data_IF_082195619701
#
_entry.id   IF_082195619701
#
_cell.length_a   1.000
_cell.length_b   1.000
_cell.length_c   1.000
_cell.angle_alpha   90.00
_cell.angle_beta   90.00
_cell.angle_gamma   90.00
#
_symmetry.space_group_name_H-M   'P 1'
#
loop_
_entity.id
_entity.type
_entity.pdbx_description
1 polymer ?
#
# COMPACT_ATOMS: atom_id res chain seq x y z
N UNK A 1 1.01 41.83 -6.61
CA UNK A 1 2.84 41.48 -6.89
C UNK A 1 3.06 39.99 -6.36
N UNK A 2 3.71 39.39 -7.06
CA UNK A 2 4.46 39.35 -8.11
C UNK A 2 3.98 37.75 -9.27
N UNK A 3 3.77 38.15 -10.22
CA UNK A 3 4.56 37.51 -11.94
C UNK A 3 4.45 36.02 -11.76
N UNK A 4 3.21 35.26 -12.08
CA UNK A 4 3.71 34.08 -13.03
C UNK A 4 3.70 34.33 -14.26
N UNK A 5 5.18 33.71 -15.27
CA UNK A 5 5.37 34.35 -16.46
C UNK A 5 4.16 33.43 -17.14
N UNK A 6 3.38 33.83 -17.96
CA UNK A 6 2.65 32.95 -18.88
C UNK A 6 3.42 32.98 -20.44
N UNK A 7 3.43 31.44 -21.00
CA UNK A 7 4.14 31.09 -21.64
C UNK A 7 2.98 30.54 -22.80
N UNK A 8 1.87 30.45 -23.22
CA UNK A 8 1.23 29.52 -24.03
C UNK A 8 1.15 29.91 -25.04
N UNK A 9 1.44 28.79 -26.31
CA UNK A 9 1.57 29.34 -27.57
C UNK A 9 0.77 28.05 -28.32
N UNK A 10 -0.25 28.80 -28.74
CA UNK A 10 -1.22 28.01 -29.87
C UNK A 10 -2.50 27.01 -28.98
N UNK A 11 -3.37 27.72 -29.29
CA UNK A 11 -4.28 26.81 -29.21
C UNK A 11 -4.88 26.21 -30.53
N UNK A 12 -5.34 24.74 -30.61
CA UNK A 12 -6.10 24.38 -31.27
C UNK A 12 -7.44 22.97 -30.58
N UNK A 13 -8.46 23.68 -30.74
CA UNK A 13 -9.59 22.75 -30.70
C UNK A 13 -9.92 21.09 -30.89
N UNK A 14 -10.93 20.82 -30.08
CA UNK A 14 -11.20 19.66 -30.29
C UNK A 14 -12.26 19.14 -29.71
N UNK A 15 -13.24 19.13 -29.51
CA UNK A 15 -14.62 18.39 -28.10
C UNK A 15 -14.41 17.13 -28.28
N UNK A 16 -14.66 17.08 -26.97
CA UNK A 16 -15.47 15.50 -26.16
C UNK A 16 -16.42 16.07 -24.64
N UNK A 17 -17.17 15.68 -25.34
CA UNK A 17 -18.53 15.58 -23.73
C UNK A 17 -17.82 14.59 -22.85
N UNK A 18 -17.13 15.42 -21.46
CA UNK A 18 -16.88 14.98 -19.91
C UNK A 18 -18.13 14.39 -19.71
N UNK A 19 -18.57 12.97 -19.84
CA UNK A 19 -19.03 12.34 -18.61
C UNK A 19 -18.38 11.89 -17.00
N UNK A 20 -19.02 12.75 -16.63
CA UNK A 20 -18.71 13.26 -14.98
C UNK A 20 -18.72 11.59 -14.50
N UNK A 21 -17.76 10.48 -14.11
CA UNK A 21 -17.25 9.25 -13.64
C UNK A 21 -16.63 10.02 -12.94
N UNK A 22 -17.94 9.76 -11.76
CA UNK A 22 -17.57 10.00 -10.36
C UNK A 22 -16.53 8.89 -9.56
N UNK A 23 -14.77 8.97 -9.90
CA UNK A 23 -13.85 8.15 -9.55
C UNK A 23 -13.62 8.83 -8.28
N UNK A 24 -14.39 7.26 -7.46
CA UNK A 24 -13.94 7.00 -6.11
C UNK A 24 -12.67 6.93 -6.11
N UNK A 25 -11.67 8.22 -4.91
CA UNK A 25 -10.46 7.32 -4.90
C UNK A 25 -9.95 6.17 -4.41
N UNK A 26 -9.74 5.28 -5.55
CA UNK A 26 -8.89 3.85 -5.15
C UNK A 26 -8.12 4.84 -4.24
N UNK A 27 -7.76 4.08 -3.27
CA UNK A 27 -6.48 4.60 -1.93
C UNK A 27 -5.64 3.99 -2.99
N UNK A 28 -5.37 4.87 -3.16
CA UNK A 28 -3.54 4.84 -3.82
C UNK A 28 -2.84 4.95 -2.54
N UNK A 29 -1.97 3.52 -2.38
CA UNK A 29 -1.15 3.17 -1.30
C UNK A 29 -0.20 4.56 -1.67
N UNK A 30 0.05 5.13 -0.60
CA UNK A 30 0.67 6.99 -0.94
C UNK A 30 2.66 5.85 -1.31
N UNK A 31 2.25 5.92 -2.47
CA UNK A 31 3.93 5.88 -2.60
C UNK A 31 5.15 6.27 -2.06
N UNK A 32 4.86 7.32 -0.55
CA UNK A 32 5.87 7.50 0.39
C UNK A 32 6.00 6.27 1.57
N UNK A 33 4.83 5.58 1.45
CA UNK A 33 4.88 4.67 2.48
C UNK A 33 5.53 3.81 2.73
N UNK A 34 6.95 3.63 3.41
CA UNK A 34 7.64 3.36 3.72
C UNK A 34 7.37 1.45 4.26
N UNK A 35 6.84 2.34 5.72
CA UNK A 35 6.10 0.76 6.61
C UNK A 35 5.41 0.48 6.13
N UNK A 36 4.55 0.86 4.98
CA UNK A 36 3.32 0.09 4.30
C UNK A 36 3.90 -1.16 3.53
N UNK A 37 4.63 -0.68 2.63
CA UNK A 37 5.81 -1.64 1.63
C UNK A 37 6.09 -2.58 2.99
N UNK A 38 7.01 -2.01 3.76
CA UNK A 38 7.37 -3.11 4.78
C UNK A 38 6.72 -4.00 5.35
N UNK A 39 5.26 -3.64 5.28
CA UNK A 39 4.40 -4.38 5.53
C UNK A 39 3.92 -5.98 4.67
N UNK A 40 3.44 -5.24 4.02
CA UNK A 40 2.67 -5.76 2.47
C UNK A 40 4.38 -6.69 2.32
N UNK A 41 5.48 -6.48 1.71
CA UNK A 41 7.06 -7.53 1.77
C UNK A 41 6.87 -8.82 2.89
N UNK A 42 6.51 -8.17 3.89
CA UNK A 42 6.63 -8.95 5.24
C UNK A 42 5.72 -10.21 4.93
N UNK A 43 4.25 -10.04 4.62
CA UNK A 43 3.16 -11.19 4.55
C UNK A 43 3.41 -11.85 3.12
N UNK A 44 3.94 -11.31 2.05
CA UNK A 44 4.35 -11.89 1.08
C UNK A 44 5.50 -12.67 1.06
N UNK A 45 6.41 -12.78 2.00
CA UNK A 45 7.51 -13.27 2.18
C UNK A 45 7.16 -14.57 2.97
N UNK A 46 5.88 -14.17 3.78
CA UNK A 46 5.47 -15.55 4.61
C UNK A 46 4.66 -16.54 3.49
N UNK A 47 3.59 -16.06 3.06
CA UNK A 47 2.89 -16.99 1.99
C UNK A 47 3.27 -17.26 1.22
N UNK A 48 4.07 -16.87 0.16
CA UNK A 48 4.30 -16.67 -1.05
C UNK A 48 5.77 -17.48 -1.09
N UNK A 49 6.90 -16.89 -0.54
CA UNK A 49 8.19 -17.49 -0.56
C UNK A 49 8.42 -18.55 0.91
N UNK A 50 7.32 -18.81 2.02
CA UNK A 50 7.79 -19.59 3.18
C UNK A 50 6.36 -20.96 2.98
N UNK A 51 5.39 -20.48 1.92
CA UNK A 51 4.47 -21.28 1.84
C UNK A 51 3.58 -21.26 3.36
N UNK A 52 3.29 -20.17 4.06
CA UNK A 52 2.37 -20.05 5.51
C UNK A 52 1.17 -19.95 4.28
N UNK A 53 0.37 -21.02 4.73
CA UNK A 53 -1.36 -21.26 4.44
C UNK A 53 -2.15 -20.04 5.29
N UNK A 54 -2.32 -19.33 4.90
CA UNK A 54 -3.70 -17.88 5.80
C UNK A 54 -4.67 -18.42 5.29
N UNK A 55 -5.50 -18.27 5.97
CA UNK A 55 -7.23 -18.65 5.94
C UNK A 55 -8.06 -17.11 6.33
N UNK A 56 -9.08 -17.10 6.53
CA UNK A 56 -10.15 -16.51 6.80
C UNK A 56 -10.27 -16.66 8.48
N UNK A 57 -10.10 -17.54 8.87
CA UNK A 57 -10.42 -18.05 10.45
C UNK A 57 -9.06 -17.09 11.37
N UNK A 58 -8.24 -17.22 10.62
CA UNK A 58 -7.08 -16.58 11.35
C UNK A 58 -7.00 -14.69 11.30
N UNK A 59 -6.58 -14.32 12.71
CA UNK A 59 -6.53 -13.26 13.06
C UNK A 59 -4.84 -12.72 12.80
N UNK A 60 -5.55 -12.12 11.37
CA UNK A 60 -4.53 -11.35 10.62
C UNK A 60 -3.98 -9.98 11.32
N UNK A 61 -4.35 -9.31 12.46
CA UNK A 61 -3.91 -8.43 13.65
C UNK A 61 -3.22 -9.20 14.28
N UNK A 62 -3.20 -9.92 15.04
CA UNK A 62 -2.28 -10.39 15.68
C UNK A 62 -0.87 -11.14 14.92
N UNK A 63 -1.68 -11.30 13.96
CA UNK A 63 -0.03 -12.28 13.22
C UNK A 63 0.78 -11.22 12.82
N UNK A 64 0.18 -10.18 12.04
CA UNK A 64 0.95 -8.88 11.64
C UNK A 64 1.53 -8.25 12.51
N UNK A 65 1.50 -8.26 13.61
CA UNK A 65 1.49 -7.95 14.80
C UNK A 65 3.11 -9.01 15.34
N UNK A 66 2.91 -9.72 15.15
CA UNK A 66 3.93 -10.92 15.63
C UNK A 66 4.90 -11.01 14.43
N UNK A 67 4.73 -10.20 12.88
CA UNK A 67 5.49 -10.48 12.06
C UNK A 67 6.17 -9.04 12.14
N UNK A 68 5.72 -7.70 12.68
CA UNK A 68 6.81 -6.76 12.55
C UNK A 68 7.33 -6.95 13.49
N UNK A 69 7.32 -7.92 14.86
CA UNK A 69 8.21 -8.30 16.05
C UNK A 69 9.41 -8.74 15.13
N UNK A 70 9.16 -9.52 14.54
CA UNK A 70 9.72 -10.51 13.57
C UNK A 70 11.00 -10.10 12.79
N UNK A 71 10.64 -9.02 11.75
CA UNK A 71 11.33 -8.25 11.37
C UNK A 71 12.07 -7.42 11.88
N UNK A 72 12.00 -6.86 13.37
CA UNK A 72 12.69 -6.02 13.71
C UNK A 72 13.76 -6.91 14.33
N UNK A 73 13.47 -7.95 14.93
CA UNK A 73 14.24 -8.91 15.63
C UNK A 73 15.25 -9.59 14.84
N UNK A 74 14.78 -10.31 13.43
CA UNK A 74 15.94 -10.75 12.48
C UNK A 74 16.70 -9.28 12.31
N UNK A 75 16.73 -8.38 12.37
CA UNK A 75 17.69 -7.58 11.96
C UNK A 75 17.45 -7.48 10.73
N UNK A 76 16.21 -7.79 9.84
CA UNK A 76 16.13 -7.69 8.07
C UNK A 76 15.64 -6.64 7.98
N UNK A 77 15.15 -5.40 8.67
CA UNK A 77 15.17 -4.05 8.67
C UNK A 77 15.61 -3.28 10.04
N UNK A 78 16.23 -2.50 9.79
CA UNK A 78 16.45 -1.43 11.01
C UNK A 78 15.71 -1.06 11.83
N UNK A 79 15.03 -0.65 11.36
CA UNK A 79 13.41 -0.04 12.27
C UNK A 79 12.16 0.01 10.88
N UNK A 80 11.13 -0.05 11.33
CA UNK A 80 10.24 0.50 10.66
C UNK A 80 9.34 2.06 11.31
N UNK A 81 9.40 2.81 10.41
CA UNK A 81 9.39 4.40 11.03
C UNK A 81 7.31 4.54 11.28
N UNK A 82 6.86 3.77 10.89
CA UNK A 82 5.22 3.64 11.76
C UNK A 82 4.90 1.90 11.46
N UNK A 83 4.81 1.53 13.20
CA UNK A 83 4.10 0.09 13.58
C UNK A 83 2.76 0.02 12.64
N UNK A 84 2.11 1.10 13.31
CA UNK A 84 0.67 0.87 12.57
C UNK A 84 -0.09 0.88 11.13
N UNK A 85 0.94 2.06 10.59
CA UNK A 85 0.95 1.20 8.76
C UNK A 85 1.47 0.01 8.43
N UNK A 86 2.53 -0.16 8.59
CA UNK A 86 3.47 -1.35 9.00
C UNK A 86 2.28 -2.75 8.92
N UNK A 87 1.17 -2.65 10.53
CA UNK A 87 0.68 -3.84 10.54
C UNK A 87 -0.62 -4.00 9.28
N UNK A 88 -1.19 -2.47 9.22
CA UNK A 88 -2.71 -2.46 8.91
C UNK A 88 -1.89 -2.89 6.99
N UNK A 89 -1.03 -2.31 6.61
CA UNK A 89 -0.95 -2.97 4.89
C UNK A 89 -0.43 -4.17 4.96
N UNK A 90 0.12 -4.87 6.14
CA UNK A 90 0.39 -6.33 6.24
C UNK A 90 -0.97 -7.09 6.44
N UNK A 91 -2.32 -6.74 7.02
CA UNK A 91 -3.67 -7.20 6.81
C UNK A 91 -4.12 -7.09 5.64
N UNK A 92 -4.19 -5.72 5.20
CA UNK A 92 -4.98 -5.20 3.36
C UNK A 92 -4.33 -6.59 3.26
N UNK A 93 -2.80 -6.55 2.84
CA UNK A 93 -1.95 -7.89 1.51
C UNK A 93 -2.59 -9.01 2.45
N UNK A 94 -2.73 -9.37 3.42
CA UNK A 94 -3.12 -10.65 4.00
C UNK A 94 -4.74 -11.02 3.70
N UNK A 95 -5.59 -9.87 3.62
CA UNK A 95 -7.40 -10.15 3.35
C UNK A 95 -6.91 -10.66 1.77
N UNK A 96 -6.33 -9.87 1.10
CA UNK A 96 -6.13 -9.92 -0.38
C UNK A 96 -5.67 -11.37 -0.83
N UNK A 97 -4.23 -11.84 0.01
CA UNK A 97 -3.98 -12.99 -0.41
C UNK A 97 -4.92 -14.29 -0.09
N UNK A 98 -5.71 -13.96 1.15
CA UNK A 98 -6.68 -15.06 1.50
C UNK A 98 -7.52 -15.30 0.26
N UNK A 99 -7.72 -13.78 -0.35
CA UNK A 99 -9.56 -14.10 -1.43
C UNK A 99 -8.84 -14.72 -3.12
N UNK A 100 -7.22 -14.63 -2.76
CA UNK A 100 -7.14 -15.32 -3.97
C UNK A 100 -6.38 -16.73 -3.73
N UNK A 101 -6.41 -17.08 -3.16
CA UNK A 101 -5.90 -18.38 -2.91
C UNK A 101 -7.23 -19.78 -3.23
#
# INVERSE_FOLDING_TARGET
>A
MVSARVSAARVLATAVTTAALVVAPAAAADSECSACAQGKEAIDDQVLRRHVQLTANDDLHQYCESLLRNVLKSGRVARVDSPPDFVASCEDEGRMLIAGQ
#
